data_IF_192722347084
#
_entry.id   IF_192722347084
#
_cell.length_a   1.000
_cell.length_b   1.000
_cell.length_c   1.000
_cell.angle_alpha   90.00
_cell.angle_beta   90.00
_cell.angle_gamma   90.00
#
_symmetry.space_group_name_H-M   'P 1'
#
loop_
_entity.id
_entity.type
_entity.pdbx_description
1 polymer ?
#
# COMPACT_ATOMS: atom_id res chain seq x y z
N UNK A 1 1.65 2.15 8.24
CA UNK A 1 1.37 3.32 8.59
C UNK A 1 0.03 3.07 9.76
N UNK A 2 -0.45 3.84 10.55
CA UNK A 2 -1.35 4.07 11.66
C UNK A 2 -2.16 4.91 11.26
N UNK A 3 -3.57 5.06 11.80
CA UNK A 3 -3.68 6.55 11.97
C UNK A 3 -4.59 6.47 13.40
N UNK A 4 -3.75 7.62 14.01
CA UNK A 4 -4.23 7.66 15.44
C UNK A 4 -4.68 8.88 15.72
N UNK A 5 -5.85 9.46 16.18
CA UNK A 5 -6.29 10.92 16.46
C UNK A 5 -5.91 11.71 15.55
N UNK A 6 -6.43 10.65 14.33
CA UNK A 6 -6.48 11.93 12.82
C UNK A 6 -5.65 11.86 12.28
N UNK A 7 -4.36 11.84 12.41
CA UNK A 7 -3.32 11.85 11.87
C UNK A 7 -2.47 10.22 11.64
N UNK A 8 -1.71 10.36 10.48
CA UNK A 8 -0.99 9.32 10.44
C UNK A 8 0.55 9.15 10.81
N UNK A 9 0.59 7.61 11.45
CA UNK A 9 1.78 7.73 12.19
C UNK A 9 3.01 6.70 11.71
N UNK A 10 4.34 6.43 11.29
CA UNK A 10 4.88 5.22 11.15
C UNK A 10 4.37 4.09 12.47
N UNK A 11 4.29 3.35 11.99
CA UNK A 11 4.03 1.96 12.92
C UNK A 11 4.93 1.08 12.40
N UNK A 12 5.53 -0.14 13.53
CA UNK A 12 6.42 -1.45 13.01
C UNK A 12 5.43 -1.94 14.08
N UNK A 13 6.11 -3.36 12.84
CA UNK A 13 4.90 -4.30 13.48
C UNK A 13 5.81 -5.83 12.98
N UNK A 14 5.78 -6.78 13.90
CA UNK A 14 6.09 -8.45 13.49
C UNK A 14 4.61 -8.94 12.64
N UNK A 15 5.22 -9.51 11.48
CA UNK A 15 4.95 -10.69 10.74
C UNK A 15 4.43 -11.39 11.71
N UNK A 16 2.80 -11.79 12.08
CA UNK A 16 2.17 -13.15 12.66
C UNK A 16 1.87 -13.69 11.29
N UNK A 17 0.93 -13.20 10.48
CA UNK A 17 0.65 -14.44 9.02
C UNK A 17 0.61 -13.93 8.03
N UNK A 18 0.95 -14.18 6.91
CA UNK A 18 1.17 -14.06 5.46
C UNK A 18 -0.40 -14.17 4.59
N UNK A 19 -1.15 -14.03 3.93
CA UNK A 19 -2.45 -15.02 3.19
C UNK A 19 -2.01 -14.25 1.77
N UNK A 20 -2.43 -14.77 0.58
CA UNK A 20 -2.45 -14.45 -0.53
C UNK A 20 -3.57 -15.25 -1.19
N UNK A 21 -4.87 -14.74 -1.35
CA UNK A 21 -5.74 -15.18 -1.93
C UNK A 21 -6.54 -15.93 -0.65
N UNK A 22 -6.55 -17.17 -0.62
CA UNK A 22 -7.41 -18.21 0.14
C UNK A 22 -6.54 -18.79 1.19
N UNK A 23 -5.16 -18.71 0.60
CA UNK A 23 -4.31 -19.77 1.29
C UNK A 23 -3.16 -18.80 2.44
N UNK A 24 -2.64 -19.61 3.37
CA UNK A 24 -1.56 -18.89 4.76
C UNK A 24 -0.32 -19.46 4.08
N UNK A 25 0.76 -18.45 4.15
CA UNK A 25 1.95 -18.76 3.85
C UNK A 25 2.92 -18.74 5.20
N UNK A 26 4.22 -19.00 5.43
CA UNK A 26 5.21 -18.53 6.17
C UNK A 26 5.81 -17.66 5.62
N UNK A 27 6.38 -17.66 4.28
CA UNK A 27 6.92 -16.83 3.57
C UNK A 27 6.16 -17.00 2.18
N UNK A 28 7.34 -15.39 1.88
CA UNK A 28 6.81 -14.71 0.65
C UNK A 28 7.56 -14.00 -0.28
N UNK A 29 8.02 -13.96 -1.33
CA UNK A 29 8.92 -12.94 -2.13
C UNK A 29 8.55 -11.85 -2.18
N UNK A 30 9.42 -10.96 -1.92
CA UNK A 30 9.37 -9.84 -1.59
C UNK A 30 8.48 -8.99 -2.94
N UNK A 31 9.17 -9.43 -3.94
CA UNK A 31 8.25 -8.57 -5.11
C UNK A 31 6.95 -9.15 -5.23
N UNK A 32 6.14 -9.83 -4.68
CA UNK A 32 5.30 -10.17 -4.69
C UNK A 32 3.99 -9.53 -3.56
N UNK A 33 5.02 -9.14 -2.86
CA UNK A 33 4.18 -8.39 -1.92
C UNK A 33 3.48 -7.02 -1.68
N UNK A 34 3.57 -6.32 -3.13
CA UNK A 34 2.62 -5.63 -3.49
C UNK A 34 1.69 -5.47 -3.94
N UNK A 35 1.64 -7.08 -4.00
CA UNK A 35 0.12 -7.54 -4.74
C UNK A 35 -1.48 -7.11 -4.47
N UNK A 36 -2.06 -6.54 -4.46
CA UNK A 36 -3.45 -6.43 -4.19
C UNK A 36 -4.23 -7.25 -3.40
N UNK A 37 -3.77 -9.27 -3.86
CA UNK A 37 -3.74 -9.93 -3.52
C UNK A 37 -3.42 -10.39 -2.28
N UNK A 38 -2.31 -10.05 -1.69
CA UNK A 38 -1.83 -10.24 -0.14
C UNK A 38 -1.98 -9.70 1.02
N UNK A 39 -2.88 -10.32 1.97
CA UNK A 39 -3.01 -9.45 3.30
C UNK A 39 -2.12 -9.76 3.80
N UNK A 40 -1.51 -9.30 4.83
CA UNK A 40 -0.79 -9.43 5.93
C UNK A 40 -0.96 -9.02 7.73
N UNK A 41 -1.28 -10.47 7.88
CA UNK A 41 -1.75 -9.75 9.20
C UNK A 41 0.12 -9.39 10.57
N UNK A 42 -0.37 -8.94 11.11
CA UNK A 42 1.08 -7.79 12.07
C UNK A 42 0.65 -8.09 13.59
N UNK A 43 1.61 -8.02 14.11
CA UNK A 43 1.65 -7.67 15.92
C UNK A 43 2.03 -6.54 15.99
N UNK A 44 1.62 -5.06 16.58
CA UNK A 44 2.31 -3.78 16.70
C UNK A 44 3.57 -3.72 17.54
N UNK A 45 4.73 -3.59 17.09
CA UNK A 45 6.00 -3.75 18.24
C UNK A 45 5.94 -2.16 18.76
N UNK A 46 6.59 -2.11 19.87
CA UNK A 46 6.03 -0.56 20.88
C UNK A 46 7.78 0.19 20.37
N UNK A 47 7.96 1.16 20.38
CA UNK A 47 9.22 1.77 20.49
C UNK A 47 10.05 2.77 21.67
N UNK A 48 10.92 2.31 22.22
CA UNK A 48 11.41 3.52 23.19
C UNK A 48 12.44 4.47 23.16
N UNK A 49 12.94 5.50 23.16
CA UNK A 49 14.07 6.38 23.37
C UNK A 49 15.26 5.11 23.72
N UNK A 50 16.52 4.90 23.01
CA UNK A 50 17.33 4.67 23.48
C UNK A 50 18.19 6.06 24.72
N UNK A 51 18.32 5.71 26.03
CA UNK A 51 19.19 6.66 26.61
C UNK A 51 20.53 6.72 26.53
N UNK A 52 21.40 7.87 26.54
CA UNK A 52 22.21 8.11 26.01
C UNK A 52 23.24 7.01 27.07
N UNK A 53 23.41 6.36 27.55
CA UNK A 53 23.67 5.11 29.15
C UNK A 53 25.27 4.71 28.38
N UNK A 54 25.92 5.43 27.61
CA UNK A 54 26.95 4.82 27.04
C UNK A 54 27.51 3.64 26.17
N UNK A 55 26.46 3.29 25.06
CA UNK A 55 26.80 2.51 24.43
C UNK A 55 27.67 3.48 23.53
N UNK A 56 28.72 2.44 23.57
CA UNK A 56 29.56 2.81 22.59
C UNK A 56 29.22 3.13 20.87
N UNK A 57 28.50 2.59 20.19
CA UNK A 57 27.38 2.85 19.08
C UNK A 57 26.42 3.92 19.35
N UNK A 58 26.61 5.18 19.06
CA UNK A 58 25.67 6.37 19.38
C UNK A 58 24.58 6.22 18.00
N UNK A 59 24.97 5.42 17.36
CA UNK A 59 24.01 5.37 15.67
C UNK A 59 22.39 4.78 16.36
N UNK A 60 22.00 4.18 17.01
CA UNK A 60 20.56 3.90 17.25
C UNK A 60 20.53 4.44 18.46
N UNK A 61 18.66 5.43 18.26
CA UNK A 61 18.45 6.03 19.54
C UNK A 61 17.01 5.80 19.64
N UNK A 62 16.63 4.67 18.95
CA UNK A 62 15.46 3.63 19.47
C UNK A 62 15.66 2.28 19.70
N UNK A 63 14.55 1.13 20.54
CA UNK A 63 14.75 0.34 20.51
C UNK A 63 13.27 -0.40 20.76
N UNK A 64 13.40 -1.44 20.14
CA UNK A 64 11.35 -1.85 20.04
C UNK A 64 11.79 -2.91 22.05
N UNK A 65 10.22 -2.59 22.34
CA UNK A 65 9.82 -3.06 23.63
C UNK A 65 9.07 -4.52 23.18
N UNK A 66 9.40 -5.54 23.47
CA UNK A 66 8.43 -6.64 23.34
C UNK A 66 7.38 -6.74 24.59
N UNK A 67 5.95 -6.54 24.07
CA UNK A 67 5.03 -6.79 25.06
C UNK A 67 4.13 -7.71 24.90
N UNK A 68 3.92 -8.19 25.77
CA UNK A 68 2.77 -9.41 25.75
C UNK A 68 1.39 -8.68 25.37
N UNK A 69 0.83 -8.55 24.47
CA UNK A 69 -0.74 -8.35 23.66
C UNK A 69 -0.75 -7.56 23.24
N UNK A 70 0.12 -6.77 22.60
CA UNK A 70 -0.02 -5.60 21.36
C UNK A 70 -0.69 -5.87 20.46
N UNK A 71 -1.67 -4.67 19.97
CA UNK A 71 -2.57 -4.53 19.24
C UNK A 71 -2.24 -5.60 17.71
N UNK A 72 -2.93 -6.43 17.20
CA UNK A 72 -2.69 -6.70 16.07
C UNK A 72 -4.00 -6.24 14.69
N UNK A 73 -2.83 -6.22 13.71
CA UNK A 73 -3.60 -5.53 12.61
C UNK A 73 -3.66 -6.39 11.39
N UNK A 74 -4.55 -6.15 10.34
CA UNK A 74 -4.74 -6.89 8.81
C UNK A 74 -4.59 -5.87 8.10
N UNK A 75 -3.75 -5.82 7.33
CA UNK A 75 -3.87 -5.14 6.07
C UNK A 75 -3.00 -5.53 4.81
N UNK A 76 -3.69 -4.73 3.46
CA UNK A 76 -2.99 -4.91 2.10
C UNK A 76 -1.29 -4.87 2.01
N UNK A 77 -1.05 -6.18 1.79
CA UNK A 77 0.46 -6.44 1.23
C UNK A 77 1.48 -5.06 1.33
N UNK A 78 0.70 -3.82 0.18
CA UNK A 78 0.89 -2.97 -1.29
C UNK A 78 1.05 -1.65 0.34
N UNK A 79 0.89 -1.82 1.45
CA UNK A 79 0.59 -0.53 1.98
C UNK A 79 1.77 -0.95 3.73
N UNK A 80 2.71 -1.74 3.70
CA UNK A 80 4.03 -2.04 4.26
C UNK A 80 5.30 -2.32 3.47
N UNK A 81 6.26 -1.26 4.16
CA UNK A 81 7.56 -1.58 3.53
C UNK A 81 8.27 -2.64 4.89
N UNK A 82 8.82 -3.42 4.19
CA UNK A 82 9.58 -4.61 4.70
C UNK A 82 11.17 -4.04 5.28
N UNK A 83 11.53 -4.17 6.54
CA UNK A 83 12.78 -3.60 6.81
C UNK A 83 13.42 -5.00 7.48
N UNK A 84 14.65 -4.95 7.38
CA UNK A 84 15.40 -5.59 8.44
C UNK A 84 16.29 -4.85 9.35
N UNK A 85 15.82 -4.86 10.69
CA UNK A 85 16.60 -4.24 11.82
C UNK A 85 17.66 -4.43 12.22
N UNK A 86 18.57 -3.99 12.93
CA UNK A 86 19.31 -4.50 13.40
C UNK A 86 19.08 -5.19 14.96
N UNK A 87 19.40 -6.12 15.42
CA UNK A 87 18.93 -7.05 16.24
C UNK A 87 20.29 -6.80 17.46
N UNK A 88 19.96 -6.84 18.79
CA UNK A 88 20.56 -6.74 20.02
C UNK A 88 20.60 -7.55 21.07
N UNK A 89 21.06 -8.15 22.07
CA UNK A 89 21.14 -8.73 22.87
C UNK A 89 22.12 -8.50 24.30
N UNK A 90 21.26 -8.06 24.39
CA UNK A 90 21.95 -7.36 26.50
C UNK A 90 22.49 -8.70 26.79
N UNK A 91 23.70 -9.04 27.63
CA UNK A 91 24.67 -9.27 28.18
C UNK A 91 24.02 -10.37 29.37
N UNK A 92 22.73 -9.90 29.72
CA UNK A 92 22.30 -10.21 31.26
C UNK A 92 21.20 -11.28 31.04
N UNK A 93 21.99 -12.85 31.18
CA UNK A 93 21.10 -13.99 30.82
C UNK A 93 19.95 -14.08 31.15
N UNK A 94 18.79 -13.45 31.20
CA UNK A 94 17.19 -13.56 31.13
C UNK A 94 16.59 -12.76 30.14
N UNK A 95 17.70 -12.01 29.09
CA UNK A 95 16.64 -10.59 28.50
C UNK A 95 16.50 -11.56 26.84
N UNK A 96 15.12 -10.87 26.38
CA UNK A 96 14.57 -11.41 24.94
C UNK A 96 15.26 -10.54 24.04
N UNK A 97 15.95 -10.88 23.17
CA UNK A 97 16.16 -10.10 21.48
C UNK A 97 15.60 -8.79 21.73
N UNK A 98 16.40 -7.45 21.20
CA UNK A 98 15.34 -6.43 20.71
C UNK A 98 15.99 -5.71 19.59
N UNK A 99 15.38 -5.07 18.62
CA UNK A 99 15.48 -4.06 17.39
C UNK A 99 15.90 -3.30 17.85
N UNK A 100 16.98 -2.49 17.25
CA UNK A 100 17.50 -1.20 16.92
C UNK A 100 17.01 -0.69 15.87
N UNK A 101 16.84 0.67 16.36
CA UNK A 101 16.78 1.88 14.64
C UNK A 101 17.49 3.12 15.20
N UNK A 102 17.36 3.79 14.42
CA UNK A 102 17.76 5.35 13.68
C UNK A 102 16.82 6.03 13.47
N UNK A 103 16.63 7.24 14.35
CA UNK A 103 15.57 8.57 14.01
C UNK A 103 15.40 8.24 12.30
N UNK A 104 16.52 8.69 11.79
CA UNK A 104 16.82 9.67 10.18
C UNK A 104 16.20 8.35 9.44
N UNK A 105 16.32 6.60 9.78
CA UNK A 105 16.00 5.37 8.88
C UNK A 105 14.19 5.20 9.25
N UNK A 106 14.14 6.11 10.47
CA UNK A 106 12.65 5.57 10.65
C UNK A 106 11.52 7.09 9.95
N UNK A 107 12.06 8.24 9.80
CA UNK A 107 11.61 9.07 9.23
C UNK A 107 11.90 9.06 7.97
N UNK A 108 13.21 8.57 7.40
CA UNK A 108 12.91 8.62 5.92
C UNK A 108 11.93 7.78 5.41
N UNK A 109 11.43 6.50 6.17
CA UNK A 109 10.36 5.49 6.09
C UNK A 109 9.43 5.73 6.15
N UNK A 110 8.87 6.93 6.92
CA UNK A 110 7.76 7.37 7.16
C UNK A 110 7.16 8.13 6.05
N UNK A 111 8.41 9.35 5.14
CA UNK A 111 8.16 9.58 4.08
C UNK A 111 8.13 9.30 3.20
N UNK A 112 9.19 7.92 3.12
CA UNK A 112 8.81 7.43 1.99
C UNK A 112 7.24 6.71 1.25
N UNK A 113 6.99 5.60 2.89
CA UNK A 113 5.50 5.17 2.71
C UNK A 113 4.17 6.26 2.82
N UNK A 114 4.75 7.33 3.02
CA UNK A 114 3.58 8.66 2.85
C UNK A 114 3.17 9.17 1.44
N UNK A 115 4.58 8.74 0.61
CA UNK A 115 4.87 9.54 -0.78
C UNK A 115 4.14 7.99 -1.99
N UNK A 116 3.97 7.02 -1.42
CA UNK A 116 3.53 5.73 -1.92
C UNK A 116 1.88 5.89 -1.77
N UNK A 117 1.32 6.04 -0.92
CA UNK A 117 0.11 5.97 -0.81
C UNK A 117 -0.83 6.73 -1.35
N UNK A 118 -1.65 6.19 -2.33
CA UNK A 118 -2.84 6.18 -3.10
C UNK A 118 -3.85 6.69 -2.45
N UNK A 119 -4.54 7.43 -2.74
CA UNK A 119 -6.35 8.00 -2.09
C UNK A 119 -6.65 6.85 -1.79
N UNK A 120 -6.56 5.94 -2.15
CA UNK A 120 -7.49 4.32 -2.45
C UNK A 120 -7.26 3.39 -1.05
N UNK A 121 -5.44 3.74 -0.39
CA UNK A 121 -5.00 3.42 0.56
C UNK A 121 -5.94 3.99 1.84
N UNK A 122 -5.69 4.74 2.03
CA UNK A 122 -6.16 5.49 2.99
C UNK A 122 -7.50 4.80 3.67
N UNK A 123 -8.46 4.08 3.21
CA UNK A 123 -9.22 3.68 3.66
C UNK A 123 -9.25 2.32 4.36
N UNK A 124 -8.01 1.11 3.78
CA UNK A 124 -7.04 0.58 4.29
C UNK A 124 -6.23 0.44 5.46
N UNK A 125 -5.84 1.62 6.32
CA UNK A 125 -5.12 2.23 6.82
C UNK A 125 -5.82 1.80 8.40
N UNK A 126 -5.18 0.79 9.10
CA UNK A 126 -6.21 0.64 10.07
C UNK A 126 -6.18 1.81 11.38
N UNK A 127 -7.29 1.74 12.12
CA UNK A 127 -7.41 3.00 13.41
C UNK A 127 -7.14 2.32 14.62
N UNK A 128 -6.02 3.30 15.38
CA UNK A 128 -5.76 2.82 16.52
C UNK A 128 -6.09 4.04 17.86
N UNK A 129 -6.52 3.70 18.83
CA UNK A 129 -6.72 4.74 19.73
C UNK A 129 -5.25 5.13 20.50
N UNK A 130 -5.14 6.21 20.75
CA UNK A 130 -4.06 6.74 21.73
C UNK A 130 -4.15 6.08 23.14
N UNK A 131 -2.76 5.28 23.08
CA UNK A 131 -2.06 4.45 24.19
C UNK A 131 -0.99 4.94 25.10
N UNK A 132 -0.83 4.90 25.88
CA UNK A 132 0.85 5.35 26.56
C UNK A 132 1.71 4.95 25.66
N UNK A 133 2.01 4.14 24.98
CA UNK A 133 3.18 3.26 24.26
C UNK A 133 2.59 3.37 22.82
N UNK A 134 1.74 4.13 22.36
CA UNK A 134 1.55 5.04 20.56
C UNK A 134 0.71 5.85 20.75
N UNK A 135 0.23 6.51 19.71
CA UNK A 135 2.08 7.02 18.90
C UNK A 135 3.01 7.01 19.66
N UNK A 136 4.49 7.10 18.98
CA UNK A 136 6.12 7.07 19.86
C UNK A 136 6.33 8.00 20.30
N UNK A 137 6.49 8.25 21.62
CA UNK A 137 6.89 9.53 22.02
C UNK A 137 8.23 9.83 22.46
N UNK A 138 9.06 11.16 22.20
CA UNK A 138 10.27 11.50 22.43
C UNK A 138 10.25 12.82 23.73
N UNK A 139 10.36 12.93 24.41
CA UNK A 139 10.77 14.06 25.55
C UNK A 139 9.54 14.58 25.50
N UNK A 140 8.32 13.72 25.74
CA UNK A 140 6.95 14.03 25.42
C UNK A 140 6.18 14.64 24.48
N UNK A 141 7.12 14.38 23.24
CA UNK A 141 6.68 14.94 22.21
C UNK A 141 6.13 13.80 21.25
N UNK A 142 4.93 13.33 20.23
CA UNK A 142 4.58 12.29 19.23
C UNK A 142 5.55 12.43 18.28
N UNK A 143 5.92 11.67 17.64
CA UNK A 143 7.78 10.75 16.94
C UNK A 143 6.96 10.39 15.81
N UNK A 144 7.33 10.59 14.43
CA UNK A 144 7.36 9.49 13.33
C UNK A 144 5.51 9.93 13.42
N UNK A 145 5.30 11.19 13.06
CA UNK A 145 4.22 11.88 12.24
C UNK A 145 4.46 11.89 11.18
N UNK A 146 3.43 10.98 9.87
CA UNK A 146 3.53 11.06 8.50
C UNK A 146 3.36 12.73 7.62
N UNK A 147 3.93 13.76 8.16
CA UNK A 147 3.25 14.54 7.83
C UNK A 147 3.78 15.28 5.81
N UNK A 148 3.16 16.25 5.32
CA UNK A 148 3.44 16.37 3.55
C UNK A 148 3.53 18.32 3.78
N UNK A 149 4.33 18.74 4.09
CA UNK A 149 4.59 20.01 4.40
C UNK A 149 3.53 20.97 2.67
N UNK A 150 3.68 19.89 1.87
CA UNK A 150 3.64 20.87 0.73
C UNK A 150 1.56 20.68 0.55
N UNK A 151 1.25 19.78 1.06
CA UNK A 151 -0.17 18.94 0.80
C UNK A 151 -1.33 19.69 1.27
N UNK A 152 -1.25 20.86 2.17
CA UNK A 152 -2.33 21.38 2.81
C UNK A 152 -3.16 20.58 3.73
N UNK A 153 -2.63 19.46 4.27
CA UNK A 153 -2.93 18.61 5.28
C UNK A 153 -2.95 18.80 6.78
N UNK A 154 -3.65 19.56 6.87
CA UNK A 154 -4.18 20.59 8.08
C UNK A 154 -5.28 19.53 8.96
N UNK A 155 -4.08 18.70 9.86
CA UNK A 155 -4.95 18.16 11.09
C UNK A 155 -6.32 17.37 11.37
N UNK A 156 -6.99 17.61 10.72
CA UNK A 156 -8.13 16.91 10.79
C UNK A 156 -9.09 16.25 9.16
N UNK A 157 -8.86 16.36 8.25
CA UNK A 157 -9.46 16.36 7.38
C UNK A 157 -8.87 15.21 6.55
N UNK A 158 -8.51 13.89 6.30
CA UNK A 158 -8.35 12.90 6.01
C UNK A 158 -8.81 12.80 4.84
N UNK A 159 -10.27 12.59 5.28
CA UNK A 159 -11.63 12.62 4.40
C UNK A 159 -11.26 13.88 2.75
N UNK A 160 -10.93 14.91 3.02
CA UNK A 160 -10.54 16.19 2.17
C UNK A 160 -9.20 15.67 1.41
N UNK A 161 -8.58 15.07 1.96
CA UNK A 161 -7.10 14.45 1.11
C UNK A 161 -7.85 13.27 -0.11
N UNK A 162 -8.51 12.41 0.77
CA UNK A 162 -9.45 11.48 0.22
C UNK A 162 -10.17 12.58 -1.42
N UNK A 163 -10.75 13.29 -1.29
CA UNK A 163 -11.31 14.19 -2.11
C UNK A 163 -10.51 14.46 -2.99
N UNK A 164 -9.55 15.54 -2.49
CA UNK A 164 -8.63 15.98 -3.35
C UNK A 164 -7.91 15.10 -4.69
N UNK A 165 -7.18 14.22 -3.56
CA UNK A 165 -6.54 13.38 -4.27
C UNK A 165 -6.53 12.08 -5.16
N UNK A 166 -8.42 12.16 -5.39
CA UNK A 166 -8.63 11.65 -6.53
C UNK A 166 -8.69 12.15 -7.80
N UNK A 167 -8.51 13.84 -7.64
CA UNK A 167 -8.23 14.32 -9.36
C UNK A 167 -6.77 14.27 -9.07
N UNK A 168 -5.94 14.24 -8.94
CA UNK A 168 -4.72 14.02 -9.03
C UNK A 168 -3.80 13.26 -9.96
N UNK A 169 -2.44 13.09 -11.20
CA UNK A 169 -2.19 12.28 -12.16
C UNK A 169 -1.18 11.05 -11.41
N UNK A 170 -1.43 9.93 -11.22
CA UNK A 170 -0.54 9.17 -10.55
C UNK A 170 0.96 8.78 -11.10
N UNK A 171 1.32 9.77 -11.89
CA UNK A 171 2.68 9.83 -12.48
C UNK A 171 3.17 11.21 -12.30
N UNK A 172 2.18 12.30 -11.48
CA UNK A 172 3.18 13.31 -11.47
C UNK A 172 1.88 14.02 -10.71
N UNK A 173 2.43 15.67 -9.77
CA UNK A 173 1.44 16.06 -8.90
C UNK A 173 0.40 16.93 -9.67
N UNK A 174 0.04 16.73 -10.89
CA UNK A 174 -0.78 17.74 -11.48
C UNK A 174 -2.37 17.33 -11.26
N UNK A 175 -2.84 17.92 -10.47
CA UNK A 175 -4.43 17.92 -10.35
C UNK A 175 -4.93 18.26 -11.25
N UNK A 176 -5.66 17.00 -11.91
CA UNK A 176 -6.98 16.85 -12.71
C UNK A 176 -8.10 17.24 -12.22
N UNK A 177 -8.88 18.36 -13.25
CA UNK A 177 -9.94 19.18 -12.98
C UNK A 177 -11.12 17.98 -13.78
N UNK A 178 -11.89 17.57 -13.00
CA UNK A 178 -12.77 16.54 -13.35
C UNK A 178 -13.56 17.44 -14.64
N UNK A 179 -14.34 18.44 -14.61
CA UNK A 179 -14.84 19.15 -15.06
C UNK A 179 -14.43 19.76 -16.45
N UNK A 180 -13.27 19.73 -16.73
CA UNK A 180 -12.32 19.81 -18.22
C UNK A 180 -11.81 18.45 -19.12
N UNK A 181 -12.91 17.49 -19.27
CA UNK A 181 -12.27 16.10 -19.68
C UNK A 181 -10.89 16.10 -20.40
N UNK A 182 -11.44 17.40 -21.53
CA UNK A 182 -10.04 17.61 -22.64
C UNK A 182 -8.62 17.74 -21.60
N UNK A 183 -9.01 18.80 -20.75
CA UNK A 183 -7.36 19.19 -19.74
C UNK A 183 -6.76 17.38 -19.67
N UNK A 184 -7.70 16.66 -18.84
CA UNK A 184 -7.13 15.27 -18.08
C UNK A 184 -6.46 14.86 -19.73
N UNK A 185 -7.62 14.69 -20.94
CA UNK A 185 -6.93 13.45 -21.75
C UNK A 185 -5.49 14.62 -22.08
N UNK A 186 -5.35 16.07 -22.30
CA UNK A 186 -4.12 16.78 -23.01
C UNK A 186 -2.96 16.06 -21.80
N UNK A 187 -3.40 16.42 -20.30
CA UNK A 187 -2.31 15.84 -19.34
C UNK A 187 -1.87 14.19 -19.61
N UNK A 188 -2.73 13.44 -19.63
CA UNK A 188 -2.11 12.14 -19.85
C UNK A 188 -1.70 11.63 -21.39
N UNK A 189 -2.04 12.19 -21.99
CA UNK A 189 -1.55 11.99 -23.34
C UNK A 189 -0.12 12.85 -23.58
N UNK A 190 0.17 13.83 -22.55
CA UNK A 190 1.65 14.46 -21.95
C UNK A 190 2.70 12.84 -21.93
N UNK A 191 1.70 12.55 -20.79
CA UNK A 191 2.84 11.37 -19.86
C UNK A 191 3.08 10.49 -21.42
N UNK A 192 2.19 9.81 -22.32
CA UNK A 192 2.19 9.16 -22.98
C UNK A 192 3.51 9.48 -24.09
N UNK A 193 3.60 10.76 -24.66
CA UNK A 193 4.06 10.90 -25.39
C UNK A 193 5.61 11.97 -25.16
N UNK A 194 5.83 12.12 -23.99
CA UNK A 194 7.01 12.38 -23.30
C UNK A 194 7.64 11.81 -22.14
N UNK A 195 7.27 11.22 -21.17
CA UNK A 195 7.51 10.17 -20.17
C UNK A 195 8.90 9.37 -20.40
N UNK A 196 9.50 9.15 -20.06
CA UNK A 196 10.45 8.34 -20.70
C UNK A 196 10.33 7.52 -19.64
N UNK A 197 9.44 7.10 -18.68
CA UNK A 197 9.60 6.14 -17.40
C UNK A 197 7.67 5.40 -18.16
N UNK A 198 7.14 6.05 -19.20
CA UNK A 198 6.06 5.42 -19.74
C UNK A 198 6.72 4.17 -20.98
N UNK A 199 6.54 3.33 -20.64
CA UNK A 199 7.39 2.28 -21.74
C UNK A 199 6.15 2.37 -23.08
N UNK A 200 6.16 3.23 -24.13
CA UNK A 200 5.32 3.23 -25.16
C UNK A 200 5.84 1.69 -26.35
N UNK A 201 6.26 0.67 -25.84
CA UNK A 201 6.01 -0.52 -26.43
C UNK A 201 5.17 -1.53 -26.02
N UNK A 202 4.75 -1.16 -24.80
CA UNK A 202 3.35 -1.93 -24.03
C UNK A 202 2.12 -1.06 -24.17
N UNK A 203 2.08 -0.20 -25.58
CA UNK A 203 0.58 0.07 -25.44
C UNK A 203 -0.19 0.48 -24.35
N UNK A 204 0.49 1.87 -24.14
CA UNK A 204 -0.37 1.99 -22.45
C UNK A 204 -1.10 2.86 -23.04
N UNK A 205 -2.78 2.68 -22.07
CA UNK A 205 -3.84 2.68 -21.78
C UNK A 205 -3.67 4.29 -22.19
N UNK A 206 -4.99 4.60 -23.14
CA UNK A 206 -4.95 6.32 -23.30
C UNK A 206 -5.04 6.85 -21.90
N UNK A 207 -5.57 6.56 -20.97
CA UNK A 207 -6.35 6.93 -20.00
C UNK A 207 -5.79 6.58 -18.41
N UNK A 208 -5.35 5.78 -18.14
CA UNK A 208 -4.69 5.41 -16.95
C UNK A 208 -3.25 4.99 -17.02
N UNK A 209 -2.64 4.72 -18.21
CA UNK A 209 -1.41 4.79 -18.66
C UNK A 209 -0.88 3.27 -18.02
N UNK A 210 -1.77 2.33 -17.83
CA UNK A 210 -1.38 0.75 -17.50
C UNK A 210 -1.23 0.29 -18.94
N UNK A 211 -0.36 -0.83 -18.69
CA UNK A 211 -0.25 -1.83 -20.21
C UNK A 211 -1.46 -2.47 -20.63
N UNK A 212 -2.02 -2.84 -21.61
CA UNK A 212 -2.57 -3.58 -22.31
C UNK A 212 -2.51 -5.12 -21.93
N UNK A 213 -2.76 -6.16 -21.17
CA UNK A 213 -4.39 -6.16 -21.33
C UNK A 213 -5.02 -5.31 -19.45
N UNK A 214 -4.30 -4.87 -18.48
CA UNK A 214 -4.65 -5.03 -17.55
C UNK A 214 -5.33 -3.80 -17.59
N UNK A 215 -5.52 -2.49 -18.23
CA UNK A 215 -6.45 -1.56 -18.31
C UNK A 215 -7.74 -1.99 -18.80
N UNK A 216 -8.89 -2.34 -17.70
CA UNK A 216 -10.01 -2.54 -17.46
C UNK A 216 -10.80 -1.51 -16.80
N UNK A 217 -11.37 -0.85 -18.16
CA UNK A 217 -12.58 0.40 -18.07
C UNK A 217 -13.93 -0.67 -17.77
N UNK A 218 -14.39 -1.23 -16.52
CA UNK A 218 -15.70 -1.28 -16.35
C UNK A 218 -16.90 -0.10 -16.71
N UNK A 219 -17.31 0.15 -18.07
CA UNK A 219 -18.46 0.64 -18.14
C UNK A 219 -19.36 0.74 -17.30
N UNK A 220 -20.24 0.94 -15.84
CA UNK A 220 -20.93 0.47 -15.51
C UNK A 220 -22.41 0.58 -16.01
N UNK A 221 -22.95 -0.04 -16.38
CA UNK A 221 -24.06 0.09 -17.74
C UNK A 221 -25.39 -0.04 -16.86
N UNK A 222 -25.26 0.76 -15.90
CA UNK A 222 -26.51 1.01 -15.61
C UNK A 222 -27.04 2.09 -14.87
N UNK A 223 -26.36 3.51 -15.05
CA UNK A 223 -26.51 4.96 -14.73
C UNK A 223 -26.81 5.67 -15.69
N UNK A 224 -26.67 5.25 -17.14
CA UNK A 224 -26.32 6.37 -18.32
C UNK A 224 -27.64 5.34 -19.17
N UNK A 225 -28.75 5.64 -19.09
CA UNK A 225 -29.41 5.35 -20.50
C UNK A 225 -29.53 6.98 -21.06
N UNK A 226 -28.92 6.71 -21.98
CA UNK A 226 -28.61 7.74 -23.41
C UNK A 226 -30.42 7.98 -23.66
N UNK A 227 -30.50 9.24 -23.49
CA UNK A 227 -31.77 9.83 -23.64
C UNK A 227 -32.10 9.87 -25.11
N UNK A 228 -33.03 9.37 -25.47
CA UNK A 228 -33.46 9.20 -26.79
C UNK A 228 -32.79 10.64 -27.93
N UNK A 229 -33.32 11.80 -27.27
CA UNK A 229 -32.43 13.26 -27.89
C UNK A 229 -30.92 12.72 -27.76
N UNK A 230 -30.07 12.37 -27.35
CA UNK A 230 -28.48 11.93 -27.13
C UNK A 230 -28.24 10.97 -28.02
N UNK A 231 -29.03 9.95 -28.50
CA UNK A 231 -28.88 8.45 -28.99
C UNK A 231 -29.29 9.12 -30.50
N UNK A 232 -30.17 10.26 -30.71
CA UNK A 232 -30.40 10.63 -32.43
C UNK A 232 -28.90 11.47 -32.51
N UNK A 233 -28.56 12.23 -31.35
CA UNK A 233 -27.50 13.00 -31.77
C UNK A 233 -26.25 12.46 -32.41
N UNK A 234 -25.73 10.98 -31.52
CA UNK A 234 -24.93 10.24 -31.56
C UNK A 234 -25.41 9.97 -33.53
N UNK A 235 -26.86 9.21 -33.28
CA UNK A 235 -26.66 8.52 -34.67
C UNK A 235 -26.52 10.03 -36.28
N UNK A 236 -26.79 11.10 -35.84
CA UNK A 236 -27.07 12.44 -37.08
C UNK A 236 -24.86 12.54 -37.02
N UNK A 237 -24.44 12.29 -35.28
CA UNK A 237 -22.88 12.65 -35.77
C UNK A 237 -22.40 11.22 -36.56
N UNK A 238 -22.61 10.11 -36.44
CA UNK A 238 -21.82 8.59 -37.27
C UNK A 238 -22.41 8.63 -38.33
N UNK A 239 -23.70 9.21 -38.75
CA UNK A 239 -24.44 9.42 -40.15
C UNK A 239 -23.32 10.56 -41.33
N UNK A 240 -23.00 11.86 -40.66
CA UNK A 240 -22.63 13.15 -41.11
C UNK A 240 -21.28 12.06 -40.91
N UNK A 241 -20.01 12.03 -40.73
CA UNK A 241 -19.19 11.49 -40.43
C UNK A 241 -18.79 10.03 -41.21
N UNK A 242 -19.71 9.21 -41.70
CA UNK A 242 -19.69 8.32 -42.46
C UNK A 242 -20.34 8.67 -44.05
N UNK A 243 -20.44 9.53 -44.25
CA UNK A 243 -20.99 10.49 -45.65
C UNK A 243 -19.16 10.42 -46.16
N UNK A 244 -18.92 8.93 -46.77
CA UNK A 244 -18.16 8.98 -47.67
C UNK A 244 -18.10 9.76 -48.86
N UNK A 245 -17.43 11.09 -48.60
CA UNK A 245 -17.68 11.96 -50.20
C UNK A 245 -17.44 11.23 -51.31
N UNK A 246 -18.69 10.69 -52.16
CA UNK A 246 -18.89 10.10 -53.44
C UNK A 246 -17.49 10.60 -53.71
N UNK A 247 -16.80 9.75 -54.17
CA UNK A 247 -15.13 9.98 -55.00
C UNK A 247 -15.48 10.62 -56.27
N UNK A 248 -14.88 12.22 -56.36
CA UNK A 248 -15.15 12.70 -57.36
C UNK A 248 -14.65 11.81 -58.50
N UNK A 249 -14.64 11.54 -59.78
CA UNK A 249 -14.45 10.73 -60.68
C UNK A 249 -12.36 11.31 -60.81
N UNK A 250 -11.76 10.43 -60.45
CA UNK A 250 -10.44 10.98 -60.47
C UNK A 250 -9.72 10.34 -61.36
N UNK A 251 -9.51 11.31 -62.21
CA UNK A 251 -9.03 11.57 -63.57
C UNK A 251 -7.40 10.39 -63.31
N UNK A 252 -7.66 9.35 -63.89
CA UNK A 252 -6.38 8.29 -63.90
C UNK A 252 -4.99 9.02 -63.82
N UNK A 253 -4.29 9.53 -63.25
CA UNK A 253 -2.68 10.14 -63.81
C UNK A 253 -2.07 8.48 -62.94
N UNK A 254 -1.29 7.85 -64.23
CA UNK A 254 -0.57 6.67 -63.92
C UNK A 254 0.40 7.21 -63.40
N UNK A 255 1.13 6.20 -61.82
CA UNK A 255 2.33 6.39 -61.71
C UNK A 255 2.44 6.84 -59.89
N UNK A 256 1.58 6.40 -59.34
CA UNK A 256 1.74 6.66 -57.78
C UNK A 256 1.56 5.16 -56.99
N UNK A 257 2.73 4.94 -56.27
CA UNK A 257 2.95 3.63 -55.75
C UNK A 257 1.99 3.57 -54.54
N UNK A 258 1.14 2.24 -54.19
CA UNK A 258 0.26 2.50 -53.21
C UNK A 258 0.79 2.43 -51.67
N UNK A 259 0.10 3.54 -50.96
CA UNK A 259 0.74 3.77 -49.45
C UNK A 259 0.47 2.28 -48.81
N UNK A 260 1.40 1.49 -49.02
CA UNK A 260 1.41 0.61 -47.56
C UNK A 260 1.27 1.13 -46.43
N UNK A 261 -0.25 0.59 -45.91
CA UNK A 261 -0.56 0.75 -44.90
C UNK A 261 -0.13 -0.71 -43.88
N UNK A 262 0.66 -0.64 -43.00
CA UNK A 262 1.21 -1.38 -42.47
C UNK A 262 0.26 -2.59 -42.06
N UNK A 263 0.88 -4.22 -42.12
CA UNK A 263 -0.69 -5.07 -41.74
C UNK A 263 -1.17 -5.44 -40.75
N UNK A 264 -0.22 -4.68 -39.69
CA UNK A 264 -0.46 -4.39 -38.07
C UNK A 264 -1.87 -3.71 -38.09
N UNK A 265 -2.50 -3.27 -38.61
CA UNK A 265 -3.76 -2.63 -38.58
C UNK A 265 -5.30 -2.99 -39.21
N UNK A 266 -4.58 -4.24 -39.76
CA UNK A 266 -6.06 -5.06 -40.29
C UNK A 266 -6.69 -6.00 -39.23
N UNK A 267 -8.05 -5.04 -39.17
CA UNK A 267 -8.98 -5.37 -38.07
C UNK A 267 -9.26 -7.63 -38.46
N UNK A 268 -8.76 -7.72 -39.28
CA UNK A 268 -9.25 -9.18 -39.58
C UNK A 268 -8.58 -10.41 -38.98
N UNK A 269 -7.68 -10.33 -38.19
CA UNK A 269 -6.58 -11.00 -37.43
C UNK A 269 -6.81 -11.51 -35.85
N UNK A 270 -8.26 -10.09 -35.66
CA UNK A 270 -8.45 -10.29 -34.19
C UNK A 270 -9.06 -11.83 -33.68
N UNK A 271 -9.69 -12.46 -34.70
CA UNK A 271 -10.78 -14.09 -34.49
C UNK A 271 -9.78 -15.18 -34.24
N UNK A 272 -8.50 -14.69 -34.30
CA UNK A 272 -7.93 -16.62 -34.56
C UNK A 272 -6.72 -17.20 -33.30
N UNK A 273 -6.87 -16.52 -32.29
CA UNK A 273 -6.53 -17.22 -30.97
C UNK A 273 -7.25 -18.00 -30.13
N UNK A 274 -7.74 -18.74 -30.38
CA UNK A 274 -8.39 -20.19 -29.62
C UNK A 274 -8.02 -21.60 -30.80
N UNK A 275 -7.00 -21.74 -30.05
CA UNK A 275 -6.82 -22.95 -30.13
C UNK A 275 -6.25 -23.92 -28.73
N UNK A 276 -6.84 -23.83 -27.64
CA UNK A 276 -5.73 -24.86 -27.23
C UNK A 276 -5.88 -26.09 -27.26
N UNK A 277 -4.32 -26.74 -27.34
CA UNK A 277 -3.93 -28.16 -27.91
C UNK A 277 -4.17 -28.64 -26.20
N UNK A 278 -4.71 -29.55 -26.46
CA UNK A 278 -4.54 -30.33 -25.29
C UNK A 278 -3.65 -31.27 -25.68
N UNK A 279 -2.57 -31.66 -24.85
CA UNK A 279 -1.42 -32.94 -25.02
C UNK A 279 -1.64 -33.28 -23.67
N UNK A 280 -1.82 -34.89 -23.78
CA UNK A 280 -2.12 -35.74 -22.82
C UNK A 280 -0.87 -36.77 -23.55
N UNK A 281 0.00 -36.92 -22.32
CA UNK A 281 1.05 -38.43 -22.37
C UNK A 281 1.76 -37.86 -21.18
N UNK A 282 1.89 -38.57 -20.39
CA UNK A 282 1.77 -40.13 -19.66
C UNK A 282 3.79 -40.07 -19.80
N UNK A 283 4.18 -40.01 -18.92
CA UNK A 283 5.68 -41.43 -18.38
C UNK A 283 5.79 -41.50 -17.42
N UNK A 284 5.23 -41.88 -16.44
CA UNK A 284 5.71 -42.77 -15.73
C UNK A 284 6.99 -43.15 -14.70
N UNK A 285 7.03 -43.08 -13.48
CA UNK A 285 7.92 -43.37 -12.74
C UNK A 285 7.62 -44.03 -11.58
N UNK A 286 7.32 -45.57 -11.45
CA UNK A 286 7.49 -46.15 -10.42
C UNK A 286 8.59 -45.95 -9.61
N UNK A 287 8.25 -45.30 -8.27
CA UNK A 287 9.56 -45.22 -7.13
C UNK A 287 9.73 -45.88 -5.84
N UNK A 288 9.97 -47.01 -5.42
CA UNK A 288 10.02 -47.02 -3.44
C UNK A 288 9.65 -47.04 -2.74
N UNK A 289 8.72 -47.99 -2.07
CA UNK A 289 8.14 -48.49 -0.54
C UNK A 289 9.56 -48.43 0.05
N UNK A 290 9.22 -47.45 1.10
CA UNK A 290 9.71 -48.02 2.44
C UNK A 290 8.98 -47.87 3.52
N UNK A 291 8.62 -48.57 3.81
CA UNK A 291 8.06 -49.07 5.39
C UNK A 291 8.89 -48.37 6.68
N UNK A 292 8.36 -48.03 7.42
CA UNK A 292 8.93 -47.37 8.70
C UNK A 292 7.60 -47.97 9.73
N UNK A 293 8.27 -48.83 10.61
CA UNK A 293 7.39 -49.87 11.57
C UNK A 293 7.27 -48.66 12.14
N UNK A 294 6.45 -48.56 13.64
CA UNK A 294 5.64 -48.45 14.49
C UNK A 294 6.67 -47.72 15.82
N UNK A 295 6.79 -46.86 16.43
CA UNK A 295 7.33 -46.68 17.34
C UNK A 295 6.26 -46.39 18.56
N UNK A 296 6.45 -46.92 19.50
CA UNK A 296 5.40 -47.07 20.88
C UNK A 296 5.45 -46.15 21.32
N UNK A 297 4.28 -46.09 22.88
CA UNK A 297 3.84 -45.17 23.61
C UNK A 297 5.25 -45.29 24.74
N UNK A 298 5.21 -44.08 25.03
CA UNK A 298 5.89 -43.86 26.54
C UNK A 298 5.03 -42.80 27.22
N UNK A 299 4.36 -43.00 28.11
CA UNK A 299 3.70 -42.41 29.23
C UNK A 299 4.63 -41.68 30.11
N UNK A 300 4.51 -40.21 29.57
CA UNK A 300 4.71 -39.41 31.35
C UNK A 300 3.55 -38.45 31.54
N UNK A 301 3.17 -38.93 32.78
CA UNK A 301 2.47 -38.43 33.71
C UNK A 301 2.99 -37.26 33.96
N UNK A 302 2.80 -35.93 33.79
CA UNK A 302 3.11 -34.86 34.50
C UNK A 302 2.01 -34.11 35.24
N UNK A 303 1.64 -34.37 36.70
CA UNK A 303 0.51 -34.09 37.68
C UNK A 303 0.49 -32.27 37.62
N UNK A 304 -0.51 -32.03 37.36
CA UNK A 304 -1.49 -30.50 37.60
C UNK A 304 -1.28 -30.51 39.13
N UNK A 305 -0.58 -29.58 39.98
CA UNK A 305 -0.57 -28.59 41.04
C UNK A 305 -1.11 -27.56 40.47
N UNK A 306 -2.24 -26.97 40.10
CA UNK A 306 -2.97 -25.96 39.95
C UNK A 306 -2.90 -25.66 41.84
N UNK A 307 -2.15 -24.76 42.67
CA UNK A 307 -2.53 -24.41 43.81
C UNK A 307 -3.13 -23.21 43.71
N UNK A 308 -4.21 -22.79 44.06
CA UNK A 308 -5.58 -21.68 44.28
C UNK A 308 -4.82 -20.66 44.92
N UNK A 309 -4.80 -19.99 43.89
CA UNK A 309 -4.53 -18.12 44.34
C UNK A 309 -5.66 -17.41 44.84
N UNK A 310 -6.13 -17.30 45.71
CA UNK A 310 -6.99 -16.41 46.64
C UNK A 310 -6.92 -14.83 45.80
N UNK A 311 -8.02 -14.78 45.26
CA UNK A 311 -8.83 -13.69 44.63
C UNK A 311 -8.97 -12.67 45.69
N UNK A 312 -7.99 -12.16 46.32
CA UNK A 312 -7.96 -10.72 46.89
C UNK A 312 -8.65 -9.70 45.98
N UNK A 313 -9.80 -9.34 46.59
CA UNK A 313 -10.27 -7.73 45.59
C UNK A 313 -9.47 -7.05 46.42
N UNK A 314 -9.02 -6.30 45.33
CA UNK A 314 -8.37 -4.70 45.70
C UNK A 314 -8.92 -3.88 44.74
N UNK A 315 -9.77 -3.21 45.28
CA UNK A 315 -10.32 -2.11 44.76
C UNK A 315 -9.40 -0.68 45.28
N UNK A 316 -8.62 -0.04 44.02
CA UNK A 316 -8.63 1.32 44.44
C UNK A 316 -7.77 1.49 43.11
N UNK A 317 -8.30 2.12 42.03
CA UNK A 317 -7.55 3.60 42.05
C UNK A 317 -8.23 3.68 40.87
N UNK A 318 -9.71 5.17 40.83
CA UNK A 318 -10.01 5.96 39.75
C UNK A 318 -9.18 6.81 39.76
N UNK A 319 -8.46 6.78 38.00
CA UNK A 319 -7.63 7.86 37.53
C UNK A 319 -8.70 8.68 36.88
N UNK A 320 -9.05 10.02 38.11
CA UNK A 320 -10.21 11.06 37.65
C UNK A 320 -9.00 11.92 36.96
N UNK A 321 -9.52 12.48 35.97
CA UNK A 321 -8.94 13.44 35.05
C UNK A 321 -8.66 14.61 36.13
N UNK A 322 -7.04 14.80 35.80
CA UNK A 322 -7.10 16.57 35.84
C UNK A 322 -6.07 16.85 34.67
N UNK A 323 -5.79 16.61 33.76
CA UNK A 323 -5.28 16.91 32.30
C UNK A 323 -5.16 18.79 32.26
N UNK A 324 -4.72 19.98 32.83
CA UNK A 324 -4.76 21.25 33.00
C UNK A 324 -3.96 21.77 31.60
N UNK A 325 -4.34 21.56 30.43
CA UNK A 325 -3.79 22.59 29.17
C UNK A 325 -2.92 23.43 29.21
N UNK A 326 -3.30 24.26 30.61
CA UNK A 326 -2.52 25.92 30.29
C UNK A 326 -1.24 26.27 30.75
N UNK A 327 0.13 25.31 30.81
CA UNK A 327 0.81 25.22 31.99
C UNK A 327 2.15 25.14 31.21
N UNK A 328 2.47 25.36 29.63
CA UNK A 328 3.46 25.19 29.15
C UNK A 328 4.20 26.22 28.71
N UNK A 329 3.64 27.68 29.00
CA UNK A 329 4.08 29.16 28.64
C UNK A 329 4.92 29.15 29.89
N UNK A 330 6.10 28.83 29.80
CA UNK A 330 7.16 29.14 30.98
C UNK A 330 8.62 29.39 30.26
N UNK A 331 8.73 30.68 29.60
CA UNK A 331 10.15 31.12 29.52
C UNK A 331 11.05 30.49 28.90
N UNK A 332 11.21 30.92 27.18
CA UNK A 332 12.89 30.50 26.47
C UNK A 332 13.18 31.51 26.42
N UNK A 333 13.39 32.40 27.43
CA UNK A 333 14.27 34.03 26.81
C UNK A 333 15.43 34.21 27.90
N UNK A 334 15.85 33.14 28.83
CA UNK A 334 17.05 33.05 29.22
C UNK A 334 18.03 32.25 28.85
N UNK A 335 19.07 32.25 27.96
CA UNK A 335 19.86 31.82 27.71
C UNK A 335 21.27 32.22 26.86
N UNK A 336 21.04 33.35 26.55
CA UNK A 336 22.03 34.18 25.80
C UNK A 336 22.96 35.27 26.44
N UNK A 337 23.58 34.88 27.40
CA UNK A 337 24.69 35.91 27.68
C UNK A 337 25.44 35.21 29.01
N UNK A 338 26.53 34.70 28.34
CA UNK A 338 27.82 34.52 28.76
C UNK A 338 28.93 33.45 28.39
#
# INVERSE_FOLDING_TARGET
MLRCDGKLFLALGEVISITVGAESFEQIMLDIIGDESVIISYQLIYLTPMLADGSPDQMYDWKSICQLNTPQFKIPGCLLQVINPSVSVTDDNRRQPYYQFESSVLMSLSADMLLQLVPQDVKHIPKVSVTKDFPYHNAGKACFICECDDSGFQDNNIEEWEYNNRNTCSLCPVVLDCDKPQSILTHIATHILHDTHVDQSSEPCGLCLLPSPICCFMLKGALWELQPAEQQLMEQAWDTHNVIPKTWPLKKKKNHIPLVISDAHSLKMAFRTTHLRTNASSEDTSNEMRTIPDLEDDDAKDSCNLEDIDASENDSNKWQDNYNPDLWEINADVLLEK
#
